data_IF_231086997784
#
_entry.id   IF_231086997784
#
_cell.length_a   1.000
_cell.length_b   1.000
_cell.length_c   1.000
_cell.angle_alpha   90.00
_cell.angle_beta   90.00
_cell.angle_gamma   90.00
#
_symmetry.space_group_name_H-M   'P 1'
#
loop_
_entity.id
_entity.type
_entity.pdbx_description
1 polymer ?
#
# COMPACT_ATOMS: atom_id res chain seq x y z
N UNK A 1 55.01 -9.40 11.42
CA UNK A 1 53.30 -9.19 11.70
C UNK A 1 53.03 -8.41 10.27
N UNK A 2 52.50 -9.23 9.54
CA UNK A 2 52.19 -8.56 8.13
C UNK A 2 50.24 -8.12 8.42
N UNK A 3 50.21 -6.83 8.08
CA UNK A 3 49.00 -6.52 8.29
C UNK A 3 48.12 -6.70 6.49
N UNK A 4 47.76 -7.82 6.83
CA UNK A 4 46.88 -7.97 5.51
C UNK A 4 45.99 -6.75 5.27
N UNK A 5 45.93 -6.00 4.30
CA UNK A 5 45.03 -5.15 3.80
C UNK A 5 43.76 -5.93 3.04
N UNK A 6 42.68 -5.61 3.53
CA UNK A 6 41.53 -6.46 3.20
C UNK A 6 41.32 -5.20 1.79
N UNK A 7 41.22 -5.79 1.14
CA UNK A 7 41.00 -5.36 -0.64
C UNK A 7 39.12 -5.20 -0.14
N UNK A 8 38.69 -3.46 -0.58
CA UNK A 8 37.42 -3.44 -0.67
C UNK A 8 36.73 -4.20 -1.97
N UNK A 9 35.87 -4.93 -2.08
CA UNK A 9 35.63 -5.27 -3.58
C UNK A 9 35.29 -3.93 -4.58
N UNK A 10 36.04 -3.66 -5.52
CA UNK A 10 36.16 -2.28 -6.73
C UNK A 10 34.33 -2.41 -6.66
N UNK A 11 33.74 -1.71 -6.22
CA UNK A 11 32.29 -1.54 -6.10
C UNK A 11 32.36 -0.44 -7.63
N UNK A 12 31.88 -0.67 -8.70
CA UNK A 12 31.60 0.17 -9.72
C UNK A 12 31.07 1.36 -9.31
N UNK A 13 31.42 2.27 -9.90
CA UNK A 13 31.16 4.31 -9.31
C UNK A 13 29.61 4.19 -10.24
N UNK A 14 28.53 4.86 -9.14
CA UNK A 14 27.76 5.46 -10.00
C UNK A 14 27.54 6.47 -10.41
N UNK A 15 26.87 6.70 -11.53
CA UNK A 15 27.09 8.00 -12.53
C UNK A 15 26.65 9.33 -12.25
N UNK A 16 26.18 9.24 -10.90
CA UNK A 16 25.69 10.42 -9.95
C UNK A 16 27.11 10.87 -9.49
N UNK A 17 27.86 10.25 -9.16
CA UNK A 17 29.07 10.07 -7.71
C UNK A 17 29.90 10.86 -9.61
N UNK A 18 30.12 10.05 -10.19
CA UNK A 18 31.01 10.70 -11.44
C UNK A 18 30.35 11.85 -12.06
N UNK A 19 29.39 12.41 -12.07
CA UNK A 19 29.21 13.88 -12.93
C UNK A 19 28.77 14.85 -11.45
N UNK A 20 29.16 14.42 -10.27
CA UNK A 20 29.37 15.36 -9.25
C UNK A 20 30.46 14.75 -8.10
N UNK A 21 31.57 15.37 -8.20
CA UNK A 21 32.86 15.56 -7.40
C UNK A 21 32.49 15.52 -6.18
N UNK A 22 32.05 16.12 -6.24
CA UNK A 22 31.69 16.42 -4.41
C UNK A 22 31.02 15.30 -3.45
N UNK A 23 30.45 14.22 -4.58
CA UNK A 23 29.52 13.33 -3.93
C UNK A 23 30.48 12.37 -4.00
N UNK A 24 31.68 12.01 -3.62
CA UNK A 24 32.64 11.04 -3.83
C UNK A 24 33.48 10.41 -2.40
N UNK A 25 33.49 11.46 -1.63
CA UNK A 25 33.22 11.51 -0.05
C UNK A 25 31.95 10.43 1.01
N UNK A 26 30.90 10.34 0.14
CA UNK A 26 29.57 9.73 0.34
C UNK A 26 29.21 8.28 -0.90
N UNK A 27 30.47 7.98 -1.46
CA UNK A 27 29.75 7.04 -2.27
C UNK A 27 29.43 5.39 -2.04
N UNK A 28 30.22 5.38 -0.49
CA UNK A 28 29.82 3.69 0.03
C UNK A 28 28.07 3.98 0.93
N UNK A 29 27.37 5.61 1.04
CA UNK A 29 25.87 5.67 1.28
C UNK A 29 25.20 5.59 0.27
N UNK A 30 25.93 6.36 -0.69
CA UNK A 30 25.19 6.23 -2.42
C UNK A 30 24.76 4.97 -2.84
N UNK A 31 25.56 4.14 -2.61
CA UNK A 31 25.78 2.87 -2.90
C UNK A 31 24.68 2.04 -2.30
N UNK A 32 24.99 1.82 -0.78
CA UNK A 32 23.80 1.41 0.08
C UNK A 32 22.42 1.77 0.25
N UNK A 33 22.41 3.29 -0.08
CA UNK A 33 20.69 3.51 -0.32
C UNK A 33 20.67 3.06 -1.77
N UNK A 34 21.30 2.82 -2.98
CA UNK A 34 20.86 2.26 -4.53
C UNK A 34 20.41 0.70 -4.06
N UNK A 35 21.29 0.06 -3.17
CA UNK A 35 20.67 -1.55 -3.01
C UNK A 35 19.16 -1.39 -2.44
N UNK A 36 19.50 -1.06 -1.48
CA UNK A 36 18.64 -0.87 -0.95
C UNK A 36 16.88 -0.39 -1.77
N UNK A 37 17.07 -0.02 -2.42
CA UNK A 37 16.12 0.89 -3.29
C UNK A 37 16.05 -0.35 -3.94
N UNK A 38 16.84 -1.11 -4.77
CA UNK A 38 16.88 -2.26 -5.74
C UNK A 38 16.34 -3.17 -5.38
N UNK A 39 16.50 -4.00 -3.89
CA UNK A 39 16.03 -4.99 -3.03
C UNK A 39 14.55 -4.43 -2.80
N UNK A 40 14.32 -3.11 -2.16
CA UNK A 40 12.63 -2.75 -1.80
C UNK A 40 11.68 -2.81 -3.38
N UNK A 41 12.09 -2.46 -4.55
CA UNK A 41 11.35 -2.72 -5.83
C UNK A 41 10.85 -4.11 -6.39
N UNK A 42 12.33 -5.03 -5.96
CA UNK A 42 12.54 -6.55 -5.66
C UNK A 42 10.69 -6.84 -5.14
N UNK A 43 11.29 -6.82 -3.42
CA UNK A 43 10.25 -6.84 -2.87
C UNK A 43 8.78 -6.51 -3.27
N UNK A 44 8.28 -5.16 -3.51
CA UNK A 44 7.53 -4.91 -4.14
C UNK A 44 6.95 -5.32 -5.50
N UNK A 45 7.48 -5.26 -6.24
CA UNK A 45 6.81 -6.27 -7.74
C UNK A 45 6.83 -7.33 -7.84
N UNK A 46 7.35 -8.35 -6.80
CA UNK A 46 7.74 -9.48 -7.18
C UNK A 46 8.31 -10.07 -8.41
N UNK A 47 8.59 -9.14 -8.93
CA UNK A 47 9.42 -9.37 -10.81
C UNK A 47 8.19 -9.04 -11.96
N UNK A 48 7.11 -7.82 -11.44
CA UNK A 48 6.43 -7.51 -12.16
C UNK A 48 7.14 -5.50 -12.69
N UNK A 49 6.43 -4.98 -13.39
CA UNK A 49 6.60 -3.52 -12.76
C UNK A 49 6.30 -2.70 -11.66
N UNK A 50 6.58 -1.64 -11.25
CA UNK A 50 6.23 -0.48 -10.19
C UNK A 50 4.50 -0.07 -10.43
N UNK A 51 4.12 0.27 -11.90
CA UNK A 51 3.23 0.55 -12.30
C UNK A 51 1.76 -0.80 -12.16
N UNK A 52 2.58 -2.12 -12.37
CA UNK A 52 2.01 -3.51 -12.24
C UNK A 52 1.71 -3.20 -10.69
N UNK A 53 2.22 -3.32 -9.79
CA UNK A 53 1.96 -2.85 -8.22
C UNK A 53 1.36 -1.73 -7.71
N UNK A 54 1.17 -0.58 -8.56
CA UNK A 54 0.92 0.32 -8.06
C UNK A 54 -1.00 0.78 -8.18
N UNK A 55 -1.77 -0.65 -8.59
CA UNK A 55 -3.03 -0.94 -8.93
C UNK A 55 -3.88 -1.00 -7.94
N UNK A 56 -3.23 -1.02 -6.64
CA UNK A 56 -4.41 -1.27 -5.45
C UNK A 56 -5.72 -0.08 -5.19
N UNK A 57 -5.88 0.65 -6.02
CA UNK A 57 -6.81 1.47 -6.04
C UNK A 57 -8.21 0.32 -7.02
N UNK A 58 -7.80 -0.61 -7.94
CA UNK A 58 -9.17 -1.76 -8.20
C UNK A 58 -9.06 -2.23 -7.11
N UNK A 59 -8.71 -2.49 -6.13
CA UNK A 59 -9.55 -3.75 -5.43
C UNK A 59 -9.86 -3.17 -4.13
N UNK A 60 -9.31 -2.27 -3.97
CA UNK A 60 -9.43 -1.35 -2.85
C UNK A 60 -10.36 -0.08 -3.48
N UNK A 61 -11.43 0.40 -1.98
CA UNK A 61 -12.05 1.86 -2.03
C UNK A 61 -13.71 1.15 -2.75
N UNK A 62 -14.49 2.02 -2.93
CA UNK A 62 -16.20 1.81 -3.36
C UNK A 62 -16.13 1.80 -4.65
N UNK A 63 -16.47 0.49 -5.34
CA UNK A 63 -16.56 -0.32 -6.78
C UNK A 63 -17.67 -0.52 -7.23
N UNK A 64 -18.78 -0.23 -7.90
CA UNK A 64 -19.88 -0.37 -8.65
C UNK A 64 -19.96 -1.51 -9.54
N UNK A 65 -19.77 -3.23 -9.66
CA UNK A 65 -19.95 -4.32 -10.21
C UNK A 65 -21.12 -4.55 -10.67
N UNK A 66 -21.76 -5.27 -11.78
CA UNK A 66 -22.77 -5.86 -12.04
C UNK A 66 -23.39 -6.48 -10.94
N UNK A 67 -25.03 -5.46 -11.06
CA UNK A 67 -25.62 -5.83 -9.98
C UNK A 67 -25.11 -5.37 -8.37
N UNK A 68 -24.00 -4.80 -8.20
CA UNK A 68 -23.42 -4.73 -6.80
C UNK A 68 -22.74 -3.64 -6.61
N UNK A 69 -22.32 -3.08 -4.93
CA UNK A 69 -21.61 -2.40 -4.60
C UNK A 69 -20.30 -3.35 -3.83
N UNK A 70 -19.27 -3.42 -3.98
CA UNK A 70 -18.05 -3.63 -3.49
C UNK A 70 -17.47 -2.69 -2.55
N UNK A 71 -16.74 -2.72 -1.63
CA UNK A 71 -15.79 -2.04 -1.09
C UNK A 71 -15.20 -2.93 0.16
N UNK A 72 -13.67 -2.69 0.04
CA UNK A 72 -12.99 -3.28 0.57
C UNK A 72 -11.62 -1.64 0.92
N UNK A 73 -11.72 -2.46 2.32
CA UNK A 73 -10.69 -1.42 3.43
C UNK A 73 -9.29 -2.41 3.93
N UNK A 74 -8.30 -2.01 4.07
CA UNK A 74 -7.33 -2.42 4.85
C UNK A 74 -7.40 -2.09 6.20
N UNK A 75 -7.87 -2.55 7.19
CA UNK A 75 -7.41 -1.99 8.89
C UNK A 75 -7.83 -3.37 9.87
N UNK A 76 -5.98 -3.91 9.61
CA UNK A 76 -5.58 -4.86 10.28
C UNK A 76 -6.39 -4.98 12.17
N UNK A 77 -6.37 -3.55 12.95
CA UNK A 77 -6.34 -3.28 14.05
C UNK A 77 -8.15 -3.18 14.66
N UNK A 78 -8.99 -3.23 13.57
CA UNK A 78 -10.30 -2.87 13.80
C UNK A 78 -10.96 -4.31 14.23
N UNK A 79 -11.90 -4.17 15.52
CA UNK A 79 -12.82 -5.07 15.49
C UNK A 79 -14.30 -4.94 14.81
N UNK A 80 -14.72 -3.74 14.38
CA UNK A 80 -15.26 -3.64 12.90
C UNK A 80 -15.23 -2.67 12.75
N UNK A 81 -16.27 -2.66 11.35
CA UNK A 81 -16.14 -1.89 10.47
C UNK A 81 -17.32 -1.45 9.64
N UNK A 82 -17.57 -0.22 9.34
CA UNK A 82 -19.43 -0.26 8.62
C UNK A 82 -18.83 0.77 7.79
N UNK A 83 -19.78 0.99 7.07
CA UNK A 83 -19.95 2.31 6.07
C UNK A 83 -21.40 2.91 6.66
N UNK A 84 -21.50 4.30 6.93
CA UNK A 84 -22.53 5.20 7.13
C UNK A 84 -22.55 6.64 6.64
N UNK A 85 -23.80 6.91 6.49
CA UNK A 85 -23.89 7.85 4.95
C UNK A 85 -25.19 8.41 5.11
N UNK A 86 -25.96 8.90 4.80
CA UNK A 86 -27.15 9.27 4.15
C UNK A 86 -28.24 8.47 4.23
N UNK A 87 -27.79 7.09 4.06
CA UNK A 87 -28.59 6.03 3.84
C UNK A 87 -28.91 5.45 5.03
N UNK A 88 -28.26 5.56 6.07
CA UNK A 88 -27.58 5.07 7.44
C UNK A 88 -28.15 6.13 8.85
N UNK A 89 -28.70 7.13 8.06
CA UNK A 89 -28.80 8.49 9.10
C UNK A 89 -27.68 9.00 9.73
N UNK A 90 -26.56 8.81 9.43
CA UNK A 90 -25.01 8.99 9.65
C UNK A 90 -24.80 7.88 11.04
N UNK A 91 -25.72 6.74 11.46
CA UNK A 91 -25.43 5.74 12.42
C UNK A 91 -24.80 4.84 11.67
N UNK A 92 -23.93 3.79 12.68
CA UNK A 92 -23.61 2.24 12.53
C UNK A 92 -24.82 1.46 12.32
N UNK A 93 -24.67 0.66 11.00
CA UNK A 93 -26.36 -0.41 10.65
C UNK A 93 -25.53 -1.66 10.50
N UNK A 94 -25.96 -2.53 10.85
CA UNK A 94 -25.82 -4.39 10.56
C UNK A 94 -26.21 -4.49 9.13
N UNK A 95 -26.84 -3.87 8.37
CA UNK A 95 -26.80 -3.86 6.95
C UNK A 95 -25.92 -3.21 6.27
N UNK A 96 -24.49 -2.51 6.72
CA UNK A 96 -23.72 -1.88 6.28
C UNK A 96 -22.41 -2.49 7.29
N UNK A 97 -22.35 -3.58 7.92
CA UNK A 97 -21.32 -3.73 8.39
C UNK A 97 -20.10 -4.67 7.53
N UNK A 98 -19.34 -4.20 7.76
CA UNK A 98 -18.39 -5.05 6.66
C UNK A 98 -17.95 -6.86 7.28
N UNK A 99 -17.26 -7.71 6.30
CA UNK A 99 -17.08 -8.76 6.93
C UNK A 99 -15.67 -8.72 6.92
N UNK A 100 -14.71 -8.80 8.10
CA UNK A 100 -13.47 -9.42 8.25
C UNK A 100 -13.30 -10.49 7.15
N UNK A 101 -11.96 -10.10 6.59
CA UNK A 101 -11.31 -11.60 5.55
C UNK A 101 -9.68 -11.37 6.18
N UNK A 102 -9.24 -12.22 5.51
CA UNK A 102 -7.24 -12.53 5.78
C UNK A 102 -6.68 -11.48 5.88
N UNK A 103 -5.40 -11.65 7.10
CA UNK A 103 -4.52 -10.34 6.26
C UNK A 103 -4.85 -9.06 6.27
N UNK A 104 -6.03 -8.99 7.75
CA UNK A 104 -6.48 -7.25 8.07
C UNK A 104 -7.40 -6.97 7.00
N UNK A 105 -7.70 -7.55 5.80
CA UNK A 105 -8.64 -6.74 5.15
C UNK A 105 -10.42 -6.69 5.23
N UNK A 106 -10.72 -6.42 5.14
CA UNK A 106 -12.17 -6.17 4.92
C UNK A 106 -13.38 -6.07 3.58
N UNK A 107 -14.61 -6.99 3.97
CA UNK A 107 -15.23 -6.47 2.39
C UNK A 107 -16.77 -6.70 2.60
N UNK A 108 -17.49 -5.36 2.05
CA UNK A 108 -18.68 -5.32 2.47
C UNK A 108 -19.24 -5.19 0.84
N UNK A 109 -20.29 -6.03 1.03
CA UNK A 109 -21.06 -6.51 -0.70
C UNK A 109 -22.37 -6.09 -0.56
N UNK A 110 -22.88 -5.08 -1.28
CA UNK A 110 -24.31 -4.49 -1.25
C UNK A 110 -25.05 -4.55 -2.21
N UNK A 111 -26.33 -4.66 -2.51
CA UNK A 111 -27.11 -5.67 -3.91
C UNK A 111 -27.25 -3.44 -4.28
N UNK A 112 -27.29 -3.64 -5.69
CA UNK A 112 -27.20 -2.32 -6.32
C UNK A 112 -28.22 -1.25 -5.39
N UNK A 113 -29.22 -1.39 -5.17
CA UNK A 113 -30.36 -0.63 -4.85
C UNK A 113 -29.66 0.05 -3.03
N UNK A 114 -29.11 -0.38 -2.73
CA UNK A 114 -28.28 0.18 -1.33
C UNK A 114 -27.88 1.44 -1.03
N UNK A 115 -27.39 1.79 -2.60
CA UNK A 115 -26.77 2.92 -2.68
C UNK A 115 -26.83 3.46 -3.83
N UNK A 116 -26.70 5.02 -3.96
CA UNK A 116 -27.07 6.09 -5.11
C UNK A 116 -26.19 6.53 -5.57
N UNK A 117 -25.32 6.65 -6.69
CA UNK A 117 -24.13 7.91 -7.01
C UNK A 117 -24.89 8.84 -6.25
N UNK A 118 -23.48 9.52 -6.17
CA UNK A 118 -23.91 10.87 -5.36
C UNK A 118 -23.98 11.10 -3.90
N UNK A 119 -24.55 10.05 -3.32
CA UNK A 119 -24.61 9.66 -1.70
C UNK A 119 -23.34 10.42 -0.93
N UNK A 120 -23.46 10.91 0.17
CA UNK A 120 -21.93 10.87 1.43
C UNK A 120 -21.97 9.64 1.61
N UNK A 121 -21.11 9.01 2.00
CA UNK A 121 -20.37 8.10 3.37
C UNK A 121 -19.34 8.51 3.63
N UNK A 122 -19.20 7.75 4.91
CA UNK A 122 -17.70 7.63 5.51
C UNK A 122 -17.54 6.14 6.19
N UNK A 123 -16.12 6.08 6.24
CA UNK A 123 -16.18 4.77 7.47
C UNK A 123 -16.18 4.81 8.63
N UNK A 124 -16.92 3.97 9.46
CA UNK A 124 -17.34 3.74 10.61
C UNK A 124 -16.27 2.81 11.32
N UNK A 125 -14.87 3.10 12.03
CA UNK A 125 -14.00 2.10 12.33
C UNK A 125 -14.30 1.94 13.32
N UNK A 126 -14.32 0.93 14.59
CA UNK A 126 -14.23 0.77 15.75
C UNK A 126 -12.72 -0.16 16.04
N UNK A 127 -11.96 0.45 17.00
CA UNK A 127 -10.85 0.20 17.51
C UNK A 127 -10.61 -0.98 18.91
N UNK A 128 -9.73 -1.56 19.68
CA UNK A 128 -9.52 -1.80 21.14
C UNK A 128 -8.59 -0.66 21.16
#
# INVERSE_FOLDING_TARGET
MTKTQQTKPHMKTLQIVEKDPWLKKFEGKIWERHNKLLEREKQLTGGKSLSDFATGYLYYGLHKLPGKWVLREWAPNATDVFITGDFSGWKPDNRYRFSRLENGNWELVLPEEALRHGQLYKLWVCWK
#
